data_IF_691563749454
#
_entry.id   IF_691563749454
#
_cell.length_a   1.000
_cell.length_b   1.000
_cell.length_c   1.000
_cell.angle_alpha   90.00
_cell.angle_beta   90.00
_cell.angle_gamma   90.00
#
_symmetry.space_group_name_H-M   'P 1'
#
loop_
_entity.id
_entity.type
_entity.pdbx_description
1 polymer ?
#
# COMPACT_ATOMS: atom_id res chain seq x y z
N UNK A 1 -0.17 3.35 -2.68
CA UNK A 1 0.48 3.55 -4.03
C UNK A 1 0.84 1.89 -4.46
N UNK A 2 -0.34 1.30 -5.43
CA UNK A 2 -0.14 0.47 -5.84
C UNK A 2 -0.41 0.09 -7.68
N UNK A 3 0.70 0.03 -8.63
CA UNK A 3 0.55 0.43 -9.69
C UNK A 3 2.22 -0.51 -10.38
N UNK A 4 2.08 -0.67 -12.16
CA UNK A 4 3.03 -1.81 -12.54
C UNK A 4 3.73 -0.18 -12.73
N UNK A 5 5.34 -1.00 -13.23
CA UNK A 5 6.47 -0.76 -13.80
C UNK A 5 6.14 -0.29 -15.30
N UNK A 6 6.26 0.54 -15.92
CA UNK A 6 6.85 0.43 -17.47
C UNK A 6 7.80 -0.59 -18.12
N UNK A 7 7.61 -1.02 -19.23
CA UNK A 7 8.63 -1.61 -19.96
C UNK A 7 9.85 -1.26 -19.66
N UNK A 8 11.30 -1.76 -19.12
CA UNK A 8 12.42 -1.50 -18.95
C UNK A 8 12.51 -0.61 -17.64
N UNK A 9 11.43 0.00 -16.85
CA UNK A 9 11.32 0.68 -15.57
C UNK A 9 11.46 -0.70 -14.59
N UNK A 10 12.07 0.13 -13.39
CA UNK A 10 12.96 -1.14 -12.34
C UNK A 10 11.41 -0.32 -11.71
N UNK A 11 10.91 -1.40 -10.31
CA UNK A 11 9.75 -1.68 -9.54
C UNK A 11 10.30 -0.60 -8.67
N UNK A 12 11.51 -0.13 -7.91
CA UNK A 12 11.96 0.98 -7.48
C UNK A 12 11.90 2.02 -8.31
N UNK A 13 11.99 2.24 -9.27
CA UNK A 13 11.58 3.79 -9.82
C UNK A 13 10.07 3.57 -10.52
N UNK A 14 9.10 3.12 -10.53
CA UNK A 14 8.45 2.89 -10.32
C UNK A 14 7.58 3.34 -9.39
N UNK A 15 7.94 2.88 -8.59
CA UNK A 15 7.46 3.41 -7.15
C UNK A 15 7.33 5.01 -6.88
N UNK A 16 8.89 5.31 -7.03
CA UNK A 16 8.93 6.63 -6.80
C UNK A 16 8.50 7.75 -7.81
N UNK A 17 7.86 7.32 -8.91
CA UNK A 17 7.22 8.28 -9.77
C UNK A 17 5.54 7.97 -9.67
N UNK A 18 5.23 7.03 -8.95
CA UNK A 18 3.50 6.91 -8.71
C UNK A 18 3.58 7.02 -7.62
N UNK A 19 3.91 6.83 -6.41
CA UNK A 19 3.95 8.23 -5.15
C UNK A 19 4.13 9.42 -5.09
N UNK A 20 4.97 9.69 -5.85
CA UNK A 20 4.47 11.53 -6.44
C UNK A 20 3.17 11.58 -7.48
N UNK A 21 2.75 10.95 -8.32
CA UNK A 21 1.82 10.93 -8.91
C UNK A 21 0.70 10.68 -8.22
N UNK A 22 0.93 9.91 -7.59
CA UNK A 22 -1.20 9.47 -6.52
C UNK A 22 -0.92 10.21 -5.10
N UNK A 23 0.11 10.57 -4.62
CA UNK A 23 0.26 11.11 -3.17
C UNK A 23 0.88 12.24 -3.10
N UNK A 24 1.55 12.70 -4.48
CA UNK A 24 2.31 14.28 -4.30
C UNK A 24 3.34 14.73 -3.29
N UNK A 25 4.38 13.22 -2.91
CA UNK A 25 5.32 13.22 -2.19
C UNK A 25 6.47 12.19 -2.47
N UNK A 26 7.46 11.78 -2.24
CA UNK A 26 8.38 10.75 -2.52
C UNK A 26 9.17 10.35 -1.33
N UNK A 27 9.99 8.85 -1.13
CA UNK A 27 10.63 8.42 0.20
C UNK A 27 11.39 7.30 -0.73
N UNK A 28 12.35 7.02 0.35
CA UNK A 28 13.63 6.13 0.66
C UNK A 28 12.03 4.41 0.52
N UNK A 29 12.73 3.95 -0.48
CA UNK A 29 11.96 2.57 -0.32
C UNK A 29 12.79 1.37 0.29
N UNK A 30 12.41 0.27 0.91
CA UNK A 30 13.50 -1.19 1.14
C UNK A 30 12.39 -2.44 0.69
N UNK A 31 12.69 -3.32 0.15
CA UNK A 31 12.32 -4.23 -0.11
C UNK A 31 11.35 -4.87 0.80
N UNK A 32 10.21 -5.58 0.40
CA UNK A 32 9.98 -6.23 1.73
C UNK A 32 9.18 -7.22 1.21
N UNK A 33 9.25 -8.06 0.09
CA UNK A 33 8.77 -9.45 -0.14
C UNK A 33 8.02 -9.35 -1.29
N UNK A 34 7.43 -10.12 -1.72
CA UNK A 34 6.54 -10.52 -2.73
C UNK A 34 5.21 -11.49 -2.73
N UNK A 35 4.56 -10.90 -3.29
CA UNK A 35 2.66 -12.40 -3.58
C UNK A 35 2.55 -12.21 -4.93
N UNK A 36 2.43 -13.73 -5.49
CA UNK A 36 1.12 -13.76 -6.35
C UNK A 36 -0.16 -14.23 -6.24
N UNK A 37 -0.71 -13.62 -7.14
CA UNK A 37 -2.11 -13.60 -6.68
C UNK A 37 -3.23 -13.64 -7.82
N UNK A 38 -4.30 -13.95 -7.66
CA UNK A 38 -5.18 -13.93 -9.22
C UNK A 38 -6.62 -13.58 -8.34
N UNK A 39 -7.17 -12.41 -8.53
CA UNK A 39 -8.56 -11.85 -7.80
C UNK A 39 -9.40 -11.24 -8.71
N UNK A 40 -10.74 -11.80 -9.10
CA UNK A 40 -11.66 -10.28 -9.51
C UNK A 40 -12.15 -9.40 -8.25
N UNK A 41 -12.46 -8.29 -9.54
CA UNK A 41 -12.14 -7.05 -9.03
C UNK A 41 -13.33 -6.44 -9.04
N UNK A 42 -14.23 -7.15 -10.05
CA UNK A 42 -15.77 -6.67 -10.53
C UNK A 42 -15.60 -6.44 -12.17
N UNK A 43 -16.97 -5.90 -12.41
CA UNK A 43 -17.46 -6.00 -14.02
C UNK A 43 -16.34 -6.84 -14.88
N UNK A 44 -16.16 -8.17 -14.72
CA UNK A 44 -15.44 -9.00 -15.19
C UNK A 44 -14.33 -8.96 -15.62
N UNK A 45 -13.29 -8.30 -14.68
CA UNK A 45 -12.27 -8.10 -14.79
C UNK A 45 -11.48 -8.69 -13.42
N UNK A 46 -10.45 -8.97 -14.00
CA UNK A 46 -9.42 -9.89 -12.89
C UNK A 46 -8.18 -9.15 -13.29
N UNK A 47 -7.68 -9.22 -11.77
CA UNK A 47 -6.11 -9.11 -11.76
C UNK A 47 -4.79 -10.65 -11.02
N UNK A 48 -4.19 -10.95 -11.98
CA UNK A 48 -3.10 -11.45 -11.73
C UNK A 48 -2.17 -11.37 -11.73
N UNK A 49 -1.47 -11.03 -10.61
CA UNK A 49 -0.27 -10.23 -10.49
C UNK A 49 0.84 -10.67 -9.58
N UNK A 50 1.83 -10.91 -9.61
CA UNK A 50 3.28 -11.05 -8.91
C UNK A 50 3.38 -9.59 -8.65
N UNK A 51 3.63 -9.07 -7.40
CA UNK A 51 3.56 -8.26 -7.10
C UNK A 51 4.57 -7.87 -5.87
N UNK A 52 5.28 -6.50 -6.10
CA UNK A 52 6.53 -6.69 -5.32
C UNK A 52 6.38 -5.64 -3.71
N UNK A 53 6.62 -5.78 -2.94
CA UNK A 53 6.23 -5.19 -1.86
C UNK A 53 7.53 -4.58 -1.09
N UNK A 54 7.41 -3.08 -1.25
CA UNK A 54 7.73 -1.63 -0.90
C UNK A 54 7.94 -1.57 0.18
N UNK A 55 8.88 -1.18 1.40
CA UNK A 55 8.24 -0.08 2.50
C UNK A 55 8.88 1.29 2.47
N UNK A 56 8.24 2.17 2.45
CA UNK A 56 9.00 3.38 2.47
C UNK A 56 7.99 4.59 4.22
N UNK A 57 9.18 5.31 4.94
CA UNK A 57 8.95 6.07 5.72
C UNK A 57 8.27 7.24 5.66
N UNK A 58 7.78 8.24 6.27
CA UNK A 58 7.01 9.41 5.54
C UNK A 58 6.54 9.99 6.94
N UNK A 59 7.03 11.26 7.46
CA UNK A 59 5.98 11.97 8.40
C UNK A 59 5.41 12.88 7.52
N UNK A 60 5.82 13.31 6.50
CA UNK A 60 4.90 14.88 5.48
C UNK A 60 3.31 14.39 5.62
N UNK A 61 3.05 15.93 5.19
CA UNK A 61 1.57 15.53 4.50
C UNK A 61 1.59 14.93 3.11
N UNK A 62 0.58 14.19 3.04
CA UNK A 62 0.33 14.08 1.63
C UNK A 62 -0.83 15.07 0.88
N UNK A 63 -0.73 14.98 -0.69
CA UNK A 63 -1.07 16.23 -1.56
C UNK A 63 -1.97 15.38 -2.68
N UNK A 64 -2.71 14.37 -2.25
CA UNK A 64 -3.19 13.46 -3.28
C UNK A 64 -3.59 14.30 -4.51
N UNK A 65 -3.57 13.25 -5.69
CA UNK A 65 -4.36 13.23 -6.65
C UNK A 65 -5.99 12.88 -6.85
N UNK A 66 -6.61 13.95 -6.67
CA UNK A 66 -8.28 13.75 -6.41
C UNK A 66 -8.43 12.05 -7.45
N UNK A 67 -8.08 12.66 -8.81
CA UNK A 67 -8.18 11.53 -9.82
C UNK A 67 -8.19 10.01 -9.67
N UNK A 68 -6.73 9.98 -8.61
CA UNK A 68 -6.37 8.76 -8.54
C UNK A 68 -6.73 8.25 -6.90
N UNK A 69 -6.96 9.32 -6.06
CA UNK A 69 -7.31 9.22 -4.74
C UNK A 69 -8.32 9.64 -3.87
N UNK A 70 -9.44 9.19 -3.37
CA UNK A 70 -10.13 9.69 -2.93
C UNK A 70 -10.62 10.34 -1.79
N UNK A 71 -9.22 9.47 -0.60
CA UNK A 71 -9.30 10.13 0.79
C UNK A 71 -8.33 9.34 1.24
N UNK A 72 -7.04 10.09 2.12
CA UNK A 72 -6.04 9.06 3.24
C UNK A 72 -6.40 9.62 4.27
N UNK A 73 -6.02 8.55 5.47
CA UNK A 73 -5.84 8.74 6.98
C UNK A 73 -4.80 7.84 7.45
N UNK A 74 -3.93 8.46 8.58
CA UNK A 74 -2.73 7.71 8.88
C UNK A 74 -3.99 6.84 10.29
N UNK A 75 -3.27 5.59 10.61
CA UNK A 75 -3.78 4.59 11.25
C UNK A 75 -3.04 3.13 12.07
N UNK A 76 -3.05 3.62 13.41
CA UNK A 76 -2.32 2.98 13.82
C UNK A 76 -2.30 1.17 13.61
N UNK A 77 -1.35 0.60 13.51
CA UNK A 77 -1.19 -0.90 13.32
C UNK A 77 -1.96 -1.81 13.81
N UNK A 78 -2.78 -1.82 15.13
CA UNK A 78 -3.53 -2.08 16.14
C UNK A 78 -4.65 -1.99 15.41
N UNK A 79 -4.84 -0.90 15.44
CA UNK A 79 -6.40 -0.70 14.87
C UNK A 79 -6.72 -0.91 13.58
N UNK A 80 -5.78 -0.79 12.49
CA UNK A 80 -5.51 -1.31 10.88
C UNK A 80 -5.67 -2.95 11.29
N UNK A 81 -5.25 -3.51 11.95
CA UNK A 81 -5.66 -5.53 12.49
C UNK A 81 -6.92 -5.83 13.05
N UNK A 82 -7.70 -4.75 13.69
CA UNK A 82 -8.92 -5.01 14.49
C UNK A 82 -9.79 -4.74 13.25
N UNK A 83 -9.65 -3.50 12.48
CA UNK A 83 -10.14 -3.41 10.92
C UNK A 83 -10.68 -4.58 10.41
N UNK A 84 -8.99 -4.62 9.86
CA UNK A 84 -9.32 -5.58 8.79
C UNK A 84 -9.69 -7.46 9.63
N UNK A 85 -9.98 -7.66 10.67
CA UNK A 85 -10.55 -8.88 11.15
C UNK A 85 -12.45 -8.34 11.20
N UNK A 86 -12.47 -7.28 11.66
CA UNK A 86 -13.98 -6.55 11.52
C UNK A 86 -14.69 -6.36 9.68
N UNK A 87 -14.16 -5.68 9.14
CA UNK A 87 -14.37 -5.71 7.96
C UNK A 87 -13.75 -5.84 6.69
N UNK A 88 -13.62 -6.84 6.75
CA UNK A 88 -12.13 -7.45 5.45
C UNK A 88 -12.63 -6.96 3.77
N UNK A 89 -13.89 -6.81 3.59
CA UNK A 89 -14.58 -6.14 2.43
C UNK A 89 -13.99 -5.04 2.03
N UNK A 90 -13.93 -4.12 3.34
CA UNK A 90 -13.42 -2.26 2.86
C UNK A 90 -12.33 -2.61 2.03
N UNK A 91 -11.37 -3.47 2.69
CA UNK A 91 -9.83 -3.34 1.87
C UNK A 91 -9.95 -4.75 0.38
N UNK A 92 -8.78 -4.09 -0.57
CA UNK A 92 -8.52 -4.68 -1.63
C UNK A 92 -7.78 -6.41 -1.34
N UNK A 93 -7.92 -6.93 -2.32
CA UNK A 93 -7.10 -8.50 -2.30
C UNK A 93 -6.37 -8.42 -1.61
N UNK A 94 -5.66 -7.55 -2.49
CA UNK A 94 -4.22 -7.11 -2.44
C UNK A 94 -3.47 -6.76 -1.27
N UNK A 95 -4.24 -5.78 -0.95
CA UNK A 95 -3.60 -4.92 1.02
C UNK A 95 -3.49 -6.21 2.02
N UNK A 96 -5.15 -7.00 1.58
CA UNK A 96 -4.90 -7.86 2.85
C UNK A 96 -4.01 -8.67 2.83
N UNK A 97 -3.55 -9.61 1.33
CA UNK A 97 -2.47 -10.80 1.09
C UNK A 97 -1.20 -9.64 1.32
N UNK A 98 -0.97 -8.91 1.08
CA UNK A 98 0.62 -7.71 1.32
C UNK A 98 0.69 -7.63 3.19
N UNK A 99 -0.70 -7.18 3.47
CA UNK A 99 -0.51 -6.85 4.79
C UNK A 99 0.03 -8.59 5.47
N UNK A 100 -0.74 -9.81 5.68
CA UNK A 100 -0.67 -10.78 6.05
C UNK A 100 0.88 -11.17 5.96
N UNK A 101 1.16 -11.41 4.83
CA UNK A 101 2.79 -11.56 4.43
C UNK A 101 4.14 -10.52 4.99
N UNK A 102 3.55 -9.28 5.10
CA UNK A 102 4.52 -8.56 5.73
C UNK A 102 4.01 -8.64 7.20
N UNK A 103 3.35 -9.27 7.79
CA UNK A 103 3.00 -9.41 9.34
C UNK A 103 3.87 -10.80 9.49
N UNK A 104 3.61 -12.35 9.02
CA UNK A 104 4.02 -13.37 9.02
C UNK A 104 5.89 -13.18 8.65
N UNK A 105 6.45 -12.30 8.35
CA UNK A 105 7.65 -11.92 8.14
C UNK A 105 8.15 -11.26 9.46
N UNK A 106 7.34 -10.28 10.18
CA UNK A 106 7.73 -9.56 11.16
C UNK A 106 8.31 -8.17 10.50
N UNK A 107 7.91 -7.90 9.44
CA UNK A 107 8.60 -6.63 8.26
C UNK A 107 7.57 -5.35 8.94
N UNK A 108 6.16 -5.47 9.42
CA UNK A 108 5.19 -4.37 9.81
C UNK A 108 6.07 -3.49 10.80
N UNK A 109 6.42 -2.26 10.52
CA UNK A 109 6.96 -1.10 11.20
C UNK A 109 6.56 -1.14 12.59
N UNK A 110 7.50 -1.10 13.43
CA UNK A 110 6.93 -1.42 15.09
C UNK A 110 7.10 0.04 15.33
N UNK A 111 6.16 0.90 16.19
CA UNK A 111 5.93 2.22 16.46
C UNK A 111 4.88 2.80 16.47
N UNK A 112 4.81 4.08 17.28
CA UNK A 112 3.87 4.68 17.12
C UNK A 112 3.56 5.28 15.90
N UNK A 113 1.98 5.96 15.26
CA UNK A 113 2.52 6.49 14.00
C UNK A 113 2.55 7.77 13.91
N UNK A 114 3.57 8.07 12.96
CA UNK A 114 4.25 9.53 12.82
C UNK A 114 3.09 10.49 12.91
N UNK A 115 2.21 10.25 12.88
CA UNK A 115 0.66 11.36 12.34
C UNK A 115 -0.12 11.90 13.21
N UNK A 116 -0.87 12.84 13.17
CA UNK A 116 -2.28 13.05 13.73
C UNK A 116 -2.90 11.66 13.96
N UNK A 117 -3.24 11.56 15.08
CA UNK A 117 -4.27 10.37 14.98
C UNK A 117 -5.82 11.04 15.09
N UNK A 118 -6.29 11.14 13.38
CA UNK A 118 -7.42 11.52 13.28
C UNK A 118 -8.63 10.57 13.80
N UNK A 119 -9.49 10.95 14.74
CA UNK A 119 -10.81 10.41 15.74
C UNK A 119 -11.63 10.34 14.70
#
# INVERSE_FOLDING_TARGET
CCSHPRPGESVEAAAHRRLAEELGFDCPFEPAGSILYRAEVGGGLVEHEYDHLLLGRWDGTPEPDPDEVAGWRWVALDDLRDELARAPSRFTYWFKAAFRELDDRGRLPTGEPAGPRVA
#
